data_IF_903538743203
#
_entry.id   IF_903538743203
#
_cell.length_a   1.000
_cell.length_b   1.000
_cell.length_c   1.000
_cell.angle_alpha   90.00
_cell.angle_beta   90.00
_cell.angle_gamma   90.00
#
_symmetry.space_group_name_H-M   'P 1'
#
loop_
_entity.id
_entity.type
_entity.pdbx_description
1 polymer ?
#
# COMPACT_ATOMS: atom_id res chain seq x y z
N UNK A 1 -0.22 3.72 -8.83
CA UNK A 1 1.50 3.49 -9.46
C UNK A 1 1.27 3.27 -10.35
N UNK A 2 1.86 3.52 -11.47
CA UNK A 2 1.72 3.52 -13.18
C UNK A 2 3.20 2.66 -13.00
N UNK A 3 3.16 1.36 -13.32
CA UNK A 3 4.72 0.67 -13.88
C UNK A 3 4.62 -0.07 -15.10
N UNK A 4 4.13 0.76 -16.37
CA UNK A 4 4.14 0.00 -17.92
C UNK A 4 5.34 -0.67 -18.02
N UNK A 5 7.04 -0.84 -17.64
CA UNK A 5 7.54 -1.56 -17.87
C UNK A 5 8.16 -2.19 -17.34
N UNK A 6 7.25 -3.05 -16.31
CA UNK A 6 7.54 -3.87 -15.25
C UNK A 6 7.98 -5.39 -16.53
N UNK A 7 9.40 -6.24 -15.98
CA UNK A 7 9.56 -7.03 -16.61
C UNK A 7 8.95 -8.45 -16.64
N UNK A 8 8.38 -8.29 -15.39
CA UNK A 8 7.83 -9.45 -15.02
C UNK A 8 6.35 -9.27 -14.71
N UNK A 9 5.30 -8.98 -15.60
CA UNK A 9 3.84 -8.55 -15.31
C UNK A 9 3.07 -9.04 -14.38
N UNK A 10 3.43 -10.30 -14.12
CA UNK A 10 2.36 -11.78 -13.68
C UNK A 10 2.96 -11.27 -11.77
N UNK A 11 4.06 -10.65 -11.73
CA UNK A 11 4.52 -10.60 -10.15
C UNK A 11 3.31 -9.03 -9.56
N UNK A 12 2.87 -8.72 -8.38
CA UNK A 12 2.23 -7.95 -7.97
C UNK A 12 3.22 -7.74 -7.48
N UNK A 13 3.72 -6.21 -7.03
CA UNK A 13 4.37 -5.29 -6.42
C UNK A 13 4.28 -5.90 -4.84
N UNK A 14 5.25 -6.18 -4.50
CA UNK A 14 5.07 -5.89 -2.62
C UNK A 14 4.81 -4.81 -2.04
N UNK A 15 4.71 -4.67 -1.19
CA UNK A 15 4.16 -3.37 -0.28
C UNK A 15 4.96 -3.68 1.33
N UNK A 16 5.39 -2.58 1.88
CA UNK A 16 6.00 -3.20 3.51
C UNK A 16 5.84 -2.21 4.22
N UNK A 17 5.20 -2.16 5.77
CA UNK A 17 4.83 -0.88 6.12
C UNK A 17 5.80 -0.52 7.46
N UNK A 18 6.54 0.92 7.82
CA UNK A 18 7.42 0.97 8.69
C UNK A 18 7.38 1.67 9.21
N UNK A 19 6.77 2.09 10.85
CA UNK A 19 6.55 3.14 11.81
C UNK A 19 7.62 4.24 11.84
N UNK A 20 7.17 4.92 11.65
CA UNK A 20 8.71 6.06 11.82
C UNK A 20 8.83 6.54 12.97
N UNK A 21 10.06 6.17 13.25
CA UNK A 21 11.28 6.31 14.79
C UNK A 21 11.10 7.99 15.37
N UNK A 22 11.00 8.99 14.33
CA UNK A 22 10.41 10.57 14.98
C UNK A 22 9.14 10.67 15.16
N UNK A 23 7.96 9.93 14.27
CA UNK A 23 6.75 9.97 14.68
C UNK A 23 5.93 9.03 14.22
N UNK A 24 5.51 8.30 15.73
CA UNK A 24 4.51 7.16 15.48
C UNK A 24 3.04 7.20 15.00
N UNK A 25 2.82 8.48 14.90
CA UNK A 25 1.22 8.64 14.03
C UNK A 25 1.72 8.82 12.79
N UNK A 26 2.50 8.51 12.16
CA UNK A 26 2.92 8.23 10.66
C UNK A 26 3.87 6.44 10.45
N UNK A 27 3.50 6.27 9.14
CA UNK A 27 4.31 4.95 8.61
C UNK A 27 5.09 5.09 7.31
N UNK A 28 5.92 4.82 7.03
CA UNK A 28 6.49 4.86 5.70
C UNK A 28 5.91 3.29 4.77
N UNK A 29 4.99 3.49 4.09
CA UNK A 29 4.40 2.45 3.53
C UNK A 29 5.07 2.60 2.02
N UNK A 30 6.09 1.37 1.67
CA UNK A 30 7.43 0.96 0.93
C UNK A 30 6.75 0.04 -0.45
N UNK A 31 6.69 0.95 -1.34
CA UNK A 31 6.55 -0.89 -2.52
C UNK A 31 7.60 -1.32 -3.11
N UNK A 32 7.59 -2.55 -3.51
CA UNK A 32 9.10 -2.79 -4.42
C UNK A 32 7.96 -3.60 -5.87
N UNK A 33 8.22 -3.02 -6.98
CA UNK A 33 7.79 -3.93 -8.12
C UNK A 33 8.61 -4.57 -8.83
N UNK A 34 9.99 -4.62 -8.11
CA UNK A 34 11.09 -5.23 -9.27
C UNK A 34 11.91 -4.33 -10.20
N UNK A 35 12.63 -4.74 -11.13
CA UNK A 35 13.66 -4.27 -11.87
C UNK A 35 12.41 -4.28 -13.33
N UNK A 36 12.74 -2.80 -14.30
CA UNK A 36 13.68 -1.65 -13.80
C UNK A 36 12.98 -1.51 -12.45
N UNK A 37 12.03 -1.25 -11.83
CA UNK A 37 11.86 0.05 -10.95
C UNK A 37 12.27 -0.13 -9.77
N UNK A 38 12.54 1.28 -8.93
CA UNK A 38 13.63 1.24 -7.50
C UNK A 38 12.41 1.26 -6.64
N UNK A 39 12.77 1.04 -5.45
CA UNK A 39 11.37 1.39 -4.50
C UNK A 39 11.00 2.46 -4.21
N UNK A 40 9.89 2.80 -4.23
CA UNK A 40 8.92 4.00 -3.58
C UNK A 40 8.41 4.09 -2.25
N UNK A 41 8.45 4.91 -1.79
CA UNK A 41 7.74 5.36 -0.60
C UNK A 41 6.80 6.51 -0.07
N UNK A 42 5.36 5.92 0.47
CA UNK A 42 5.03 7.14 0.90
C UNK A 42 4.86 7.18 2.92
N UNK A 43 4.98 8.55 3.03
CA UNK A 43 4.73 9.03 4.64
C UNK A 43 2.83 8.76 4.62
N UNK A 44 2.13 8.11 5.47
CA UNK A 44 1.08 7.75 5.60
C UNK A 44 0.69 7.54 7.16
N UNK A 45 -0.73 8.06 7.56
CA UNK A 45 -0.82 7.82 8.97
C UNK A 45 -0.48 6.38 9.28
N UNK A 46 0.01 6.26 10.32
CA UNK A 46 0.04 4.56 11.38
C UNK A 46 -1.31 3.97 11.86
N UNK A 47 -2.54 4.19 11.07
CA UNK A 47 -3.46 3.63 11.55
C UNK A 47 -3.85 2.10 10.91
N UNK A 48 -4.44 1.69 11.50
CA UNK A 48 -5.19 0.33 11.07
C UNK A 48 -5.83 0.26 10.04
N UNK A 49 -5.70 -0.80 8.93
CA UNK A 49 -6.24 -0.63 7.66
C UNK A 49 -7.18 -1.43 7.45
N UNK A 50 -8.53 -1.03 7.30
CA UNK A 50 -9.53 -2.63 6.79
C UNK A 50 -9.31 -3.09 5.68
N UNK A 51 -9.18 -4.06 5.33
CA UNK A 51 -8.57 -4.96 4.60
C UNK A 51 -9.85 -5.62 3.98
N UNK A 52 -11.32 -5.63 4.39
CA UNK A 52 -12.42 -6.21 3.79
C UNK A 52 -12.85 -5.85 2.74
N UNK A 53 -12.51 -6.41 1.62
CA UNK A 53 -13.14 -6.07 -0.08
C UNK A 53 -14.82 -5.81 0.02
N UNK A 54 -15.27 -5.58 0.71
CA UNK A 54 -16.76 -4.93 1.15
C UNK A 54 -16.85 -3.80 1.38
N UNK A 55 -15.62 -3.21 2.11
CA UNK A 55 -15.46 -1.66 2.37
C UNK A 55 -14.00 -1.48 1.63
N UNK A 56 -14.19 -1.79 0.15
CA UNK A 56 -13.58 -1.31 -0.86
C UNK A 56 -11.97 -1.27 -0.91
N UNK A 57 -11.69 -2.33 -0.20
CA UNK A 57 -9.66 -2.60 -0.21
C UNK A 57 -10.46 -3.12 -1.39
N UNK A 58 -8.64 -2.69 -2.10
CA UNK A 58 -8.25 -3.55 -3.72
C UNK A 58 -6.56 -3.76 -3.50
N UNK A 59 -5.96 -4.89 -3.96
CA UNK A 59 -4.21 -4.80 -4.04
C UNK A 59 -4.26 -5.63 -5.18
N UNK A 60 -3.78 -5.18 -6.48
CA UNK A 60 -4.03 -5.96 -7.56
C UNK A 60 -3.16 -5.13 -8.35
N UNK A 61 -2.17 -5.65 -9.12
CA UNK A 61 -1.70 -5.32 -10.55
C UNK A 61 -2.22 -5.16 -11.86
N UNK A 62 -3.05 -4.46 -13.03
CA UNK A 62 -3.70 -4.63 -13.75
C UNK A 62 -3.05 -3.53 -14.81
N UNK A 63 -2.74 -4.05 -16.20
CA UNK A 63 -2.44 -3.38 -17.44
C UNK A 63 -1.07 -2.20 -16.93
N UNK A 64 -0.07 -3.14 -16.00
CA UNK A 64 1.06 -1.76 -15.95
C UNK A 64 0.19 -1.17 -14.84
N UNK A 65 -0.54 -0.32 -14.26
CA UNK A 65 -0.99 -0.12 -13.20
C UNK A 65 -1.52 -1.06 -11.75
N UNK A 66 -0.53 -0.64 -11.05
CA UNK A 66 -0.76 -0.90 -9.48
C UNK A 66 -1.74 -0.22 -9.01
N UNK A 67 -2.87 -0.94 -8.19
CA UNK A 67 -3.86 0.12 -7.90
C UNK A 67 -3.89 -0.72 -6.15
N UNK A 68 -3.42 0.41 -4.86
CA UNK A 68 -4.20 -0.16 -3.50
C UNK A 68 -4.99 1.45 -3.40
N UNK A 69 -5.83 0.41 -3.04
CA UNK A 69 -7.11 1.24 -1.91
C UNK A 69 -7.12 0.90 -0.80
N UNK A 70 -7.08 1.38 0.22
CA UNK A 70 -7.50 1.38 1.03
C UNK A 70 -8.45 2.32 2.65
N UNK A 71 -9.27 1.81 3.34
CA UNK A 71 -9.35 2.91 4.38
C UNK A 71 -8.95 2.63 5.38
N UNK A 72 -8.93 3.57 6.58
CA UNK A 72 -8.20 3.19 7.78
C UNK A 72 -9.67 2.07 8.46
N UNK A 73 -9.20 1.78 9.29
CA UNK A 73 -10.39 1.23 10.13
C UNK A 73 -10.75 1.88 11.33
N UNK A 74 -12.23 2.17 11.33
CA UNK A 74 -12.67 3.18 12.26
C UNK A 74 -13.31 2.23 13.19
N UNK A 75 -12.53 2.92 14.27
CA UNK A 75 -12.88 2.44 16.06
C UNK A 75 -14.22 3.54 16.14
N UNK A 76 -14.93 2.07 16.83
CA UNK A 76 -16.56 2.32 17.26
C UNK A 76 -16.12 2.66 18.19
N UNK A 77 -16.63 3.67 19.22
CA UNK A 77 -16.59 4.26 20.09
C UNK A 77 -17.90 3.04 20.72
N UNK A 78 -17.76 2.61 21.90
CA UNK A 78 -19.29 1.50 22.68
C UNK A 78 -18.95 2.03 24.28
N UNK A 79 -20.37 2.90 24.02
CA UNK A 79 -20.85 3.72 25.82
C UNK A 79 -21.43 2.09 26.53
#
# INVERSE_FOLDING_TARGET
IFYPDLIDKTKTPSCSLTVCEDNRDFSILKFHAGPPYEYIAFKIVSEEWDKSPEHGFRCHIQNGVFQLWLHFRKQKYRR
#
